data_IF_595925423486
#
_entry.id   IF_595925423486
#
_cell.length_a   1.000
_cell.length_b   1.000
_cell.length_c   1.000
_cell.angle_alpha   90.00
_cell.angle_beta   90.00
_cell.angle_gamma   90.00
#
_symmetry.space_group_name_H-M   'P 1'
#
loop_
_entity.id
_entity.type
_entity.pdbx_description
1 polymer ?
#
# COMPACT_ATOMS: atom_id res chain seq x y z
N UNK A 1 -4.64 -32.59 14.29
CA UNK A 1 -6.30 -31.05 14.41
C UNK A 1 -7.23 -31.50 13.50
N UNK A 2 -7.09 -31.64 12.03
CA UNK A 2 -7.87 -31.87 11.01
C UNK A 2 -9.11 -32.62 10.75
N UNK A 3 -8.82 -33.86 11.53
CA UNK A 3 -9.56 -34.97 11.82
C UNK A 3 -10.49 -34.82 12.83
N UNK A 4 -10.49 -34.48 13.98
CA UNK A 4 -11.21 -34.05 14.87
C UNK A 4 -12.41 -32.98 14.56
N UNK A 5 -11.93 -32.22 13.32
CA UNK A 5 -12.78 -30.62 13.12
C UNK A 5 -14.31 -30.95 12.47
N UNK A 6 -13.76 -32.64 11.70
CA UNK A 6 -14.92 -33.53 10.69
C UNK A 6 -15.81 -34.15 11.31
N UNK A 7 -15.75 -34.30 12.48
CA UNK A 7 -16.71 -35.02 13.46
C UNK A 7 -17.33 -34.89 14.14
N UNK A 8 -17.34 -33.26 14.64
CA UNK A 8 -18.22 -32.77 16.04
C UNK A 8 -18.53 -31.61 15.47
N UNK A 9 -18.32 -30.42 14.62
CA UNK A 9 -18.91 -29.05 13.71
C UNK A 9 -19.30 -28.89 12.39
N UNK A 10 -20.52 -28.72 12.17
CA UNK A 10 -21.06 -28.22 10.84
C UNK A 10 -19.80 -27.80 9.83
N UNK A 11 -19.20 -28.33 9.17
CA UNK A 11 -18.12 -28.18 8.37
C UNK A 11 -18.00 -26.91 7.53
N UNK A 12 -19.58 -26.68 7.05
CA UNK A 12 -19.67 -25.27 6.14
C UNK A 12 -19.40 -24.25 7.03
N UNK A 13 -20.30 -24.12 8.22
CA UNK A 13 -20.09 -23.07 9.11
C UNK A 13 -18.73 -22.80 9.75
N UNK A 14 -17.71 -23.13 9.89
CA UNK A 14 -16.40 -22.86 10.28
C UNK A 14 -15.35 -22.20 8.68
N UNK A 15 -16.07 -22.97 7.45
CA UNK A 15 -15.35 -22.05 6.70
C UNK A 15 -15.57 -20.86 6.59
N UNK A 16 -16.98 -20.91 6.43
CA UNK A 16 -17.49 -19.66 6.02
C UNK A 16 -17.15 -18.44 7.15
N UNK A 17 -17.18 -18.74 8.71
CA UNK A 17 -16.68 -17.73 9.51
C UNK A 17 -14.62 -17.24 9.44
N UNK A 18 -14.41 -18.60 9.19
CA UNK A 18 -12.77 -18.47 9.53
C UNK A 18 -12.15 -18.46 7.96
N UNK A 19 -12.46 -18.16 7.05
CA UNK A 19 -11.99 -18.19 5.82
C UNK A 19 -12.05 -17.26 5.03
N UNK A 20 -13.68 -17.64 4.69
CA UNK A 20 -14.87 -16.47 3.60
C UNK A 20 -14.93 -15.23 4.12
N UNK A 21 -15.64 -14.88 5.12
CA UNK A 21 -15.64 -13.95 5.71
C UNK A 21 -14.50 -12.85 6.13
N UNK A 22 -13.38 -13.04 6.47
CA UNK A 22 -11.90 -12.43 6.71
C UNK A 22 -11.21 -11.94 5.62
N UNK A 23 -11.87 -12.95 4.13
CA UNK A 23 -10.94 -12.58 2.95
C UNK A 23 -12.36 -11.42 2.35
N UNK A 24 -13.42 -11.88 2.34
CA UNK A 24 -14.33 -10.88 1.73
C UNK A 24 -13.85 -9.63 2.65
N UNK A 25 -13.78 -9.43 4.10
CA UNK A 25 -13.41 -7.92 4.60
C UNK A 25 -12.09 -7.60 4.14
N UNK A 26 -11.26 -8.19 3.92
CA UNK A 26 -9.79 -7.90 3.35
C UNK A 26 -9.86 -7.25 2.05
N UNK A 27 -10.76 -7.73 1.56
CA UNK A 27 -11.11 -7.72 -0.44
C UNK A 27 -11.70 -6.42 -0.42
N UNK A 28 -12.84 -5.89 0.57
CA UNK A 28 -13.80 -4.66 0.15
C UNK A 28 -12.48 -3.88 1.02
N UNK A 29 -11.98 -4.05 2.42
CA UNK A 29 -11.08 -2.92 2.63
C UNK A 29 -10.06 -2.42 1.95
N UNK A 30 -9.38 -3.57 1.08
CA UNK A 30 -8.04 -3.04 0.02
C UNK A 30 -8.76 -2.21 -1.51
N UNK A 31 -9.88 -2.67 -1.80
CA UNK A 31 -10.53 -2.34 -2.74
C UNK A 31 -11.13 -0.53 -2.59
N UNK A 32 -11.54 -0.54 -1.48
CA UNK A 32 -12.09 0.91 -0.85
C UNK A 32 -10.81 1.50 -0.82
N UNK A 33 -9.63 1.07 0.29
CA UNK A 33 -8.22 2.17 0.49
C UNK A 33 -7.69 2.31 -0.64
N UNK A 34 -7.29 1.69 -1.72
CA UNK A 34 -7.04 1.53 -3.40
C UNK A 34 -7.63 2.98 -4.06
N UNK A 35 -9.07 2.66 -3.80
CA UNK A 35 -9.79 3.87 -4.69
C UNK A 35 -9.73 5.02 -4.09
N UNK A 36 -9.51 5.07 -2.99
CA UNK A 36 -9.55 6.25 -1.97
C UNK A 36 -8.48 7.01 -2.68
N UNK A 37 -6.74 6.25 -2.22
CA UNK A 37 -5.84 7.02 -3.11
C UNK A 37 -6.09 7.16 -4.44
N UNK A 38 -6.14 6.28 -5.31
CA UNK A 38 -5.71 6.40 -6.89
C UNK A 38 -6.62 7.84 -7.03
N UNK A 39 -8.24 7.99 -6.42
CA UNK A 39 -8.75 8.99 -6.61
C UNK A 39 -7.73 10.49 -6.42
N UNK A 40 -7.71 10.18 -5.02
CA UNK A 40 -6.94 11.88 -4.05
C UNK A 40 -5.36 12.07 -4.63
N UNK A 41 -4.55 10.75 -5.48
CA UNK A 41 -3.48 11.31 -6.50
C UNK A 41 -3.50 11.72 -7.61
N UNK A 42 -4.88 11.32 -8.10
CA UNK A 42 -5.39 11.36 -9.42
C UNK A 42 -5.79 13.13 -9.65
N UNK A 43 -6.57 13.50 -8.53
CA UNK A 43 -7.13 15.09 -8.50
C UNK A 43 -5.41 16.16 -7.85
N UNK A 44 -4.51 15.34 -7.28
CA UNK A 44 -3.30 15.93 -6.58
C UNK A 44 -2.37 16.16 -7.85
N UNK A 45 -2.20 15.02 -8.72
CA UNK A 45 -1.42 15.37 -9.70
C UNK A 45 -1.72 15.87 -10.81
N UNK A 46 -3.50 16.28 -11.02
CA UNK A 46 -4.29 16.50 -12.21
C UNK A 46 -4.25 15.98 -13.16
N UNK A 47 -3.84 14.52 -13.32
CA UNK A 47 -3.54 13.79 -13.99
C UNK A 47 -4.44 12.07 -14.00
N UNK A 48 -5.55 11.84 -14.82
CA UNK A 48 -6.25 10.76 -14.48
C UNK A 48 -5.53 9.35 -14.70
N UNK A 49 -4.15 9.30 -15.29
CA UNK A 49 -3.49 8.64 -15.33
C UNK A 49 -2.50 7.73 -14.29
N UNK A 50 -2.71 8.62 -12.93
CA UNK A 50 -1.81 8.91 -11.86
C UNK A 50 -2.37 7.55 -10.86
N UNK A 51 -1.43 6.84 -10.44
CA UNK A 51 -1.53 5.59 -9.90
C UNK A 51 -0.54 5.67 -8.88
N UNK A 52 -1.08 5.34 -7.45
CA UNK A 52 0.04 5.30 -6.32
C UNK A 52 0.86 4.06 -6.26
N UNK A 53 0.37 3.20 -7.39
CA UNK A 53 1.40 1.91 -7.57
C UNK A 53 3.03 2.77 -8.39
N UNK A 54 2.48 3.68 -9.71
CA UNK A 54 4.02 4.05 -10.33
C UNK A 54 4.86 5.08 -9.87
N UNK A 55 5.11 5.01 -8.50
CA UNK A 55 5.38 6.27 -7.05
C UNK A 55 6.49 4.92 -6.44
N UNK A 56 6.91 3.60 -7.43
CA UNK A 56 7.96 2.92 -7.02
C UNK A 56 7.52 1.73 -5.74
N UNK A 57 6.31 1.94 -4.50
CA UNK A 57 6.47 1.57 -3.54
C UNK A 57 5.87 0.22 -3.18
N UNK A 58 5.51 -0.44 -4.45
CA UNK A 58 5.32 -2.13 -4.66
C UNK A 58 6.62 -2.15 -5.07
N UNK A 59 7.42 -2.09 -6.06
CA UNK A 59 8.87 -2.61 -6.01
C UNK A 59 9.54 -2.38 -4.31
N UNK A 60 9.60 -1.45 -3.91
CA UNK A 60 10.20 -1.28 -2.70
C UNK A 60 9.25 -2.00 -1.19
N UNK A 61 8.09 -2.00 -1.58
CA UNK A 61 7.71 -3.26 -0.90
C UNK A 61 7.81 -5.04 -0.80
N UNK A 62 7.80 -5.24 -2.52
CA UNK A 62 8.18 -6.55 -2.91
C UNK A 62 10.12 -6.76 -2.17
N UNK A 63 10.75 -5.78 -2.40
CA UNK A 63 11.81 -6.03 -2.39
C UNK A 63 12.06 -6.34 -0.66
N UNK A 64 11.43 -5.54 0.18
CA UNK A 64 11.45 -5.25 1.45
C UNK A 64 10.92 -6.93 1.95
N UNK A 65 9.69 -7.34 1.87
CA UNK A 65 9.20 -8.63 1.94
C UNK A 65 10.43 -9.97 1.74
N UNK A 66 10.81 -9.90 0.60
CA UNK A 66 12.06 -10.99 0.25
C UNK A 66 13.60 -10.50 0.84
N UNK A 67 13.63 -9.55 1.23
CA UNK A 67 14.69 -9.42 2.29
C UNK A 67 14.35 -10.03 3.70
N UNK A 68 13.51 -9.91 4.12
CA UNK A 68 13.13 -10.32 5.27
C UNK A 68 12.66 -12.17 5.17
N UNK A 69 12.10 -12.09 3.88
CA UNK A 69 12.42 -14.06 3.80
C UNK A 69 13.71 -14.73 3.65
N UNK A 70 14.25 -13.67 3.19
CA UNK A 70 15.91 -13.95 2.71
C UNK A 70 16.98 -13.94 4.01
N UNK A 71 16.28 -13.78 5.43
CA UNK A 71 16.85 -13.85 6.65
C UNK A 71 16.19 -14.67 7.63
N UNK A 72 14.88 -15.49 6.64
CA UNK A 72 14.49 -16.75 7.41
C UNK A 72 13.30 -16.22 8.32
N UNK A 73 13.20 -14.72 8.27
CA UNK A 73 11.49 -13.97 8.56
C UNK A 73 10.34 -14.29 8.11
N UNK A 74 10.19 -15.34 7.25
CA UNK A 74 9.08 -15.59 6.08
C UNK A 74 7.92 -14.86 7.04
N UNK A 75 7.45 -15.02 8.44
CA UNK A 75 5.80 -14.70 9.05
C UNK A 75 6.33 -12.96 8.83
N UNK A 76 7.40 -12.42 9.29
CA UNK A 76 7.78 -10.96 9.17
C UNK A 76 7.83 -10.23 7.93
N UNK A 77 7.67 -11.54 6.85
CA UNK A 77 7.34 -11.08 5.48
C UNK A 77 6.59 -9.34 5.08
N UNK A 78 5.26 -9.36 5.54
CA UNK A 78 4.30 -8.45 6.19
C UNK A 78 4.94 -7.17 6.19
N UNK A 79 5.62 -7.13 7.26
CA UNK A 79 6.37 -5.93 7.50
C UNK A 79 7.31 -5.48 7.28
N UNK A 80 8.51 -6.48 6.82
CA UNK A 80 9.55 -6.11 5.65
C UNK A 80 8.87 -5.28 4.63
N UNK A 81 7.22 -5.85 3.70
CA UNK A 81 7.19 -5.14 2.40
C UNK A 81 6.31 -3.65 3.64
N UNK A 82 5.81 -3.73 4.25
CA UNK A 82 5.70 -2.06 5.05
C UNK A 82 6.95 -1.36 5.02
N UNK A 83 8.02 -1.89 5.76
CA UNK A 83 8.98 -0.84 6.04
C UNK A 83 9.55 -0.22 4.33
N UNK A 84 9.90 -1.33 3.54
CA UNK A 84 10.23 -0.75 2.36
C UNK A 84 9.24 -0.36 1.92
N UNK A 85 8.42 -0.69 1.57
CA UNK A 85 6.90 0.98 0.99
C UNK A 85 7.46 2.08 1.66
N UNK A 86 7.72 1.96 3.09
CA UNK A 86 6.97 3.43 3.79
C UNK A 86 9.06 4.36 3.35
N UNK A 87 10.12 3.05 3.33
CA UNK A 87 11.10 3.83 2.73
C UNK A 87 11.05 4.51 1.76
N UNK A 88 10.79 3.73 0.98
CA UNK A 88 10.68 3.93 -0.64
C UNK A 88 9.78 5.19 -0.76
N UNK A 89 8.76 5.77 -0.06
CA UNK A 89 7.94 6.95 -0.23
C UNK A 89 8.33 8.09 0.50
N UNK A 90 9.43 7.73 1.56
CA UNK A 90 10.41 8.64 2.11
C UNK A 90 11.40 9.26 1.06
N UNK A 91 12.02 8.04 0.22
CA UNK A 91 12.94 8.06 -0.85
C UNK A 91 12.46 9.02 -2.16
N UNK A 92 11.31 8.62 -2.50
CA UNK A 92 10.32 9.57 -3.41
C UNK A 92 10.14 11.20 -3.00
N UNK A 93 9.79 11.23 -2.02
CA UNK A 93 9.19 12.49 -1.39
C UNK A 93 10.54 13.54 -1.15
N UNK A 94 11.67 12.43 -1.06
CA UNK A 94 13.08 13.51 -0.88
C UNK A 94 13.71 13.96 -2.11
N UNK A 95 13.58 12.54 -2.62
CA UNK A 95 13.88 12.99 -4.36
C UNK A 95 12.99 14.21 -5.05
N UNK A 96 11.87 14.32 -5.07
CA UNK A 96 10.94 15.21 -5.75
C UNK A 96 11.15 16.76 -5.23
N UNK A 97 11.40 16.72 -4.01
CA UNK A 97 11.90 18.17 -2.79
C UNK A 97 13.45 18.35 -3.75
N UNK A 98 12.86 19.57 -4.74
CA UNK A 98 13.95 20.33 -4.56
C UNK A 98 13.86 21.84 -4.09
N UNK A 99 14.69 22.51 -3.50
CA UNK A 99 15.00 24.21 -3.01
C UNK A 99 13.48 24.33 -1.83
N UNK A 100 13.14 22.49 -1.40
CA UNK A 100 12.15 22.90 -0.47
C UNK A 100 10.37 23.22 -1.60
N UNK A 101 10.64 23.20 -2.80
CA UNK A 101 9.18 23.28 -3.43
C UNK A 101 8.92 21.60 -4.25
N UNK A 102 8.11 21.29 -4.24
CA UNK A 102 7.30 20.15 -4.46
C UNK A 102 6.81 20.62 -6.07
N UNK A 103 7.48 19.67 -6.87
CA UNK A 103 7.12 19.38 -8.35
C UNK A 103 6.60 18.04 -8.41
N UNK A 104 5.55 18.39 -9.56
CA UNK A 104 4.61 16.90 -10.20
C UNK A 104 5.45 16.17 -10.78
N UNK A 105 6.01 16.79 -11.85
CA UNK A 105 6.59 15.78 -12.71
C UNK A 105 7.82 15.01 -12.04
N UNK A 106 8.78 16.25 -11.43
CA UNK A 106 9.70 15.13 -10.80
C UNK A 106 9.33 13.91 -9.71
N UNK A 107 8.27 14.05 -9.13
CA UNK A 107 7.77 13.20 -8.27
C UNK A 107 7.20 12.04 -9.09
N UNK A 108 7.00 12.10 -10.20
CA UNK A 108 6.59 10.85 -11.07
C UNK A 108 8.28 10.43 -11.55
N UNK A 109 8.77 11.01 -11.65
CA UNK A 109 10.39 10.94 -12.43
C UNK A 109 11.18 9.94 -11.02
N UNK A 110 11.08 10.41 -10.15
CA UNK A 110 11.86 9.93 -8.75
C UNK A 110 10.95 8.69 -8.55
N UNK A 111 9.78 8.70 -8.49
CA UNK A 111 8.73 7.06 -8.16
C UNK A 111 9.46 6.22 -8.98
N UNK A 112 9.26 6.65 -10.42
CA UNK A 112 9.82 5.52 -11.94
C UNK A 112 11.34 5.40 -11.93
N UNK A 113 12.02 6.03 -10.94
CA UNK A 113 13.85 5.89 -10.85
C UNK A 113 13.92 4.85 -9.50
N UNK A 114 13.26 5.23 -8.60
CA UNK A 114 13.21 4.25 -7.34
C UNK A 114 12.73 2.84 -7.79
N UNK A 115 11.44 2.92 -8.44
CA UNK A 115 10.99 1.34 -8.57
C UNK A 115 11.63 0.81 -9.53
N UNK A 116 12.64 1.17 -10.59
CA UNK A 116 13.48 0.53 -10.96
C UNK A 116 14.63 0.29 -10.34
N UNK A 117 15.17 1.05 -9.84
CA UNK A 117 16.08 0.44 -8.51
C UNK A 117 16.00 -0.55 -7.45
N UNK A 118 14.52 -0.18 -6.71
CA UNK A 118 14.24 -1.81 -6.76
C UNK A 118 14.27 -2.60 -6.51
N UNK A 119 13.00 -3.06 -8.09
CA UNK A 119 13.31 -3.97 -9.56
C UNK A 119 14.83 -4.40 -9.82
N UNK A 120 15.92 -3.69 -9.92
CA UNK A 120 17.06 -4.42 -9.89
C UNK A 120 17.46 -5.12 -8.76
N UNK A 121 17.47 -4.39 -7.45
CA UNK A 121 17.73 -5.42 -6.36
C UNK A 121 16.65 -6.85 -6.04
N UNK A 122 15.12 -6.67 -6.25
CA UNK A 122 14.97 -7.82 -7.05
C UNK A 122 15.84 -9.23 -7.30
N UNK A 123 15.42 -8.44 -9.04
CA UNK A 123 16.56 -9.18 -9.96
C UNK A 123 18.03 -10.42 -9.46
N UNK A 124 18.29 -9.01 -8.59
CA UNK A 124 20.07 -9.60 -7.91
C UNK A 124 19.42 -10.27 -7.02
N UNK A 125 18.44 -10.57 -5.96
CA UNK A 125 18.30 -11.44 -5.04
C UNK A 125 18.05 -12.86 -5.79
N UNK A 126 17.21 -12.77 -6.49
CA UNK A 126 16.50 -13.94 -7.54
C UNK A 126 17.93 -14.95 -8.22
N UNK A 127 18.77 -13.52 -8.69
CA UNK A 127 19.99 -14.47 -9.07
C UNK A 127 21.36 -14.98 -8.39
N UNK A 128 20.88 -14.57 -6.99
CA UNK A 128 21.68 -15.19 -5.96
C UNK A 128 21.42 -15.98 -5.50
N UNK A 129 20.08 -16.75 -5.83
CA UNK A 129 19.70 -17.97 -5.62
C UNK A 129 18.87 -18.21 -3.97
N UNK A 130 19.36 -16.58 -3.20
CA UNK A 130 18.92 -16.76 -2.06
C UNK A 130 17.22 -17.38 -1.49
N UNK A 131 16.34 -17.30 -2.66
CA UNK A 131 14.75 -17.35 -1.87
C UNK A 131 14.30 -17.99 -3.26
N UNK A 132 12.65 -18.58 -3.19
CA UNK A 132 12.40 -19.30 -3.74
C UNK A 132 11.65 -18.15 -5.07
N UNK A 133 11.87 -18.58 -6.56
CA UNK A 133 11.47 -17.88 -7.50
C UNK A 133 9.83 -17.30 -7.40
N UNK A 134 9.33 -19.03 -6.69
CA UNK A 134 7.97 -19.00 -6.57
C UNK A 134 7.55 -17.79 -5.21
N UNK A 135 8.11 -17.82 -3.87
CA UNK A 135 7.94 -17.05 -3.09
C UNK A 135 8.30 -15.23 -3.79
N UNK A 136 8.64 -15.35 -4.51
CA UNK A 136 9.09 -13.56 -4.94
C UNK A 136 7.99 -13.23 -5.82
N UNK A 137 7.68 -14.37 -6.98
CA UNK A 137 6.45 -14.25 -7.68
C UNK A 137 5.10 -14.26 -7.07
N UNK A 138 4.81 -15.08 -5.87
CA UNK A 138 3.64 -14.88 -4.95
C UNK A 138 3.39 -13.48 -4.61
N UNK A 139 4.74 -12.78 -3.86
CA UNK A 139 4.86 -11.52 -3.46
C UNK A 139 4.51 -10.97 -3.79
N UNK A 140 5.07 -10.74 -5.27
CA UNK A 140 4.71 -9.80 -6.51
C UNK A 140 2.98 -9.66 -6.86
N UNK A 141 2.33 -10.71 -6.87
CA UNK A 141 1.25 -10.75 -7.22
C UNK A 141 0.17 -10.63 -6.45
N UNK A 142 0.36 -10.30 -5.37
CA UNK A 142 0.07 -10.48 -4.44
C UNK A 142 -0.84 -11.63 -4.10
N UNK A 143 -1.06 -11.32 -2.37
CA UNK A 143 -2.23 -12.97 -2.61
C UNK A 143 -3.28 -12.27 -1.18
N UNK A 144 -4.74 -12.06 -1.69
CA UNK A 144 -5.55 -12.20 -0.87
C UNK A 144 -6.70 -13.49 -0.13
N UNK A 145 -5.97 -14.32 -0.08
CA UNK A 145 -5.89 -15.81 0.08
C UNK A 145 -5.66 -15.62 1.61
N UNK A 146 -4.65 -14.99 2.22
CA UNK A 146 -4.56 -15.64 3.67
C UNK A 146 -5.21 -15.31 4.96
N UNK A 147 -4.77 -16.65 5.23
CA UNK A 147 -5.51 -17.37 6.66
C UNK A 147 -5.32 -16.79 7.83
N UNK A 148 -6.23 -15.54 8.22
CA UNK A 148 -5.78 -15.23 9.79
C UNK A 148 -5.79 -16.11 11.14
N UNK A 149 -4.77 -15.87 11.79
CA UNK A 149 -4.91 -16.48 12.74
C UNK A 149 -5.97 -16.01 13.77
N UNK A 150 -6.37 -16.36 15.42
CA UNK A 150 -7.23 -15.27 15.70
C UNK A 150 -6.65 -14.02 16.40
N UNK A 151 -5.94 -14.30 16.50
CA UNK A 151 -4.76 -12.50 17.13
C UNK A 151 -4.90 -11.74 15.67
N UNK A 152 -4.26 -12.42 14.78
CA UNK A 152 -4.34 -11.39 13.22
C UNK A 152 -5.58 -10.71 12.93
N UNK A 153 -6.58 -11.70 12.93
CA UNK A 153 -7.71 -11.15 12.96
C UNK A 153 -8.22 -9.95 13.76
N UNK A 154 -7.85 -9.98 14.70
CA UNK A 154 -8.86 -8.64 16.07
C UNK A 154 -7.31 -7.36 15.36
N UNK A 155 -5.97 -7.81 14.99
CA UNK A 155 -4.96 -6.66 14.53
C UNK A 155 -5.93 -6.03 13.40
N UNK A 156 -6.17 -7.10 12.43
CA UNK A 156 -6.45 -6.56 11.09
C UNK A 156 -7.75 -6.06 10.83
N UNK A 157 -9.04 -6.42 11.85
CA UNK A 157 -10.10 -5.63 12.36
C UNK A 157 -9.91 -4.01 13.03
N UNK A 158 -9.01 -4.19 13.91
CA UNK A 158 -8.37 -2.72 14.48
C UNK A 158 -7.81 -1.52 13.61
N UNK A 159 -6.80 -2.21 12.48
CA UNK A 159 -6.33 -1.69 10.84
C UNK A 159 -7.32 -1.22 10.39
N UNK A 160 -8.46 -2.02 10.14
CA UNK A 160 -9.29 -1.68 9.06
C UNK A 160 -9.94 -0.38 9.45
N UNK A 161 -10.66 -0.67 11.02
CA UNK A 161 -11.58 0.66 11.61
C UNK A 161 -10.26 1.43 11.07
N UNK A 162 -9.22 2.06 11.66
CA UNK A 162 -7.76 2.98 11.33
C UNK A 162 -7.65 3.54 10.02
N UNK A 163 -7.85 2.23 9.39
CA UNK A 163 -8.03 2.82 7.42
C UNK A 163 -9.40 3.41 7.18
N UNK A 164 -10.05 3.02 7.73
CA UNK A 164 -12.03 3.52 7.63
C UNK A 164 -11.53 5.29 8.29
N UNK A 165 -10.76 5.73 9.34
CA UNK A 165 -10.81 6.91 9.63
C UNK A 165 -9.80 7.86 8.69
N UNK A 166 -9.22 7.15 8.39
CA UNK A 166 -7.93 7.65 6.53
C UNK A 166 -8.70 7.97 6.25
N UNK A 167 -9.49 7.11 5.60
CA UNK A 167 -10.20 7.36 4.36
C UNK A 167 -11.04 8.37 4.43
N UNK A 168 -11.74 8.30 5.36
CA UNK A 168 -12.92 9.35 5.68
C UNK A 168 -11.94 10.90 6.02
N UNK A 169 -11.15 10.97 6.59
CA UNK A 169 -10.16 12.00 6.61
C UNK A 169 -9.72 12.21 5.39
N UNK A 170 -9.49 11.89 4.25
CA UNK A 170 -9.52 12.45 2.47
C UNK A 170 -10.54 12.75 2.31
N UNK A 171 -11.85 12.00 2.45
CA UNK A 171 -13.27 12.61 2.05
C UNK A 171 -13.16 13.90 2.58
N UNK A 172 -13.02 14.49 3.91
CA UNK A 172 -13.12 15.58 4.23
C UNK A 172 -11.97 16.75 3.31
N UNK A 173 -10.82 16.41 2.99
CA UNK A 173 -10.18 17.32 1.88
C UNK A 173 -10.69 17.17 0.69
N UNK A 174 -11.84 16.48 0.11
CA UNK A 174 -12.37 16.50 -1.33
C UNK A 174 -12.13 17.59 -1.68
N UNK A 175 -13.29 18.82 -0.97
CA UNK A 175 -13.03 19.89 -1.75
C UNK A 175 -11.83 20.83 -2.15
N UNK A 176 -10.75 20.77 -1.36
CA UNK A 176 -9.67 21.21 -1.26
C UNK A 176 -8.62 21.10 -2.62
N UNK A 177 -8.75 19.62 -2.77
CA UNK A 177 -8.51 18.58 -3.94
C UNK A 177 -9.08 18.78 -5.30
N UNK A 178 -10.43 19.07 -5.36
CA UNK A 178 -10.99 19.83 -6.44
C UNK A 178 -10.70 20.94 -6.81
N UNK A 179 -10.65 21.52 -5.89
CA UNK A 179 -10.20 23.32 -6.05
C UNK A 179 -8.36 23.30 -6.60
N UNK A 180 -7.34 22.54 -6.49
CA UNK A 180 -6.21 22.36 -6.55
C UNK A 180 -6.04 21.70 -7.93
N UNK A 181 -6.92 20.57 -8.52
CA UNK A 181 -6.73 20.42 -9.38
C UNK A 181 -7.44 21.06 -10.60
N UNK A 182 -7.93 22.23 -10.10
CA UNK A 182 -7.87 23.07 -11.65
C UNK A 182 -6.74 24.22 -11.69
N UNK A 183 -6.56 24.69 -10.90
CA UNK A 183 -4.56 25.67 -10.89
C UNK A 183 -4.15 25.60 -9.10
N UNK A 184 -2.56 25.29 -9.17
CA UNK A 184 -2.32 25.45 -7.74
C UNK A 184 -2.04 26.99 -7.14
N UNK A 185 -2.32 28.18 -8.18
CA UNK A 185 -2.20 29.50 -8.09
C UNK A 185 -3.79 30.07 -7.73
N UNK A 186 -4.59 29.50 -8.36
CA UNK A 186 -6.36 29.84 -7.98
C UNK A 186 -6.41 29.19 -6.42
N UNK A 187 -6.31 27.69 -6.31
CA UNK A 187 -6.25 27.04 -4.65
C UNK A 187 -5.34 28.13 -3.83
N UNK A 188 -4.50 28.34 -4.07
CA UNK A 188 -3.73 29.44 -2.96
C UNK A 188 -4.61 30.85 -2.94
N UNK A 189 -4.50 31.69 -3.67
CA UNK A 189 -5.69 32.37 -3.84
C UNK A 189 -6.82 32.34 -2.74
N UNK A 190 -7.53 31.32 -2.76
CA UNK A 190 -8.39 31.02 -1.86
C UNK A 190 -8.15 30.36 -0.51
N UNK A 191 -6.90 30.22 -0.36
CA UNK A 191 -6.15 30.38 1.46
C UNK A 191 -5.90 28.82 1.36
N UNK A 192 -5.89 27.86 0.15
CA UNK A 192 -5.23 26.70 0.67
C UNK A 192 -3.87 26.33 0.23
N UNK A 193 -2.97 26.14 1.40
CA UNK A 193 -1.86 25.55 1.36
C UNK A 193 -1.24 24.66 0.84
N UNK A 194 -0.76 24.72 -0.42
CA UNK A 194 -1.02 23.69 -1.43
C UNK A 194 0.24 22.83 -1.26
N UNK A 195 1.08 23.19 -1.06
CA UNK A 195 2.64 22.51 -0.54
C UNK A 195 1.94 21.58 0.99
N UNK A 196 1.36 22.33 1.62
CA UNK A 196 1.40 21.36 2.71
C UNK A 196 0.40 20.66 2.79
N UNK A 197 -0.75 20.81 2.31
CA UNK A 197 -2.15 19.98 1.75
C UNK A 197 -1.32 18.57 0.96
N UNK A 198 -0.62 18.68 0.09
CA UNK A 198 0.08 17.93 -0.33
C UNK A 198 1.09 16.89 0.41
N UNK A 199 1.71 16.97 1.41
CA UNK A 199 2.92 16.99 1.63
C UNK A 199 2.05 16.06 2.94
N UNK A 200 0.65 16.61 3.62
CA UNK A 200 0.21 15.68 4.31
C UNK A 200 -0.69 14.33 3.37
N UNK A 201 -1.83 14.95 2.16
CA UNK A 201 -2.00 13.75 1.05
C UNK A 201 -1.07 12.19 1.19
N UNK A 202 0.52 12.86 1.01
CA UNK A 202 1.32 12.01 -0.02
C UNK A 202 1.34 11.14 1.70
N UNK A 203 2.08 11.66 2.89
CA UNK A 203 1.55 10.33 4.27
C UNK A 203 0.80 10.04 4.52
N UNK A 204 -0.73 10.35 4.47
CA UNK A 204 -1.89 9.40 4.53
C UNK A 204 -2.19 8.19 3.60
N UNK A 205 -1.69 9.07 2.31
CA UNK A 205 -2.01 7.89 1.36
C UNK A 205 -0.99 6.56 1.11
N UNK A 206 0.54 7.51 1.98
CA UNK A 206 1.87 6.19 1.78
C UNK A 206 1.01 5.30 3.49
N UNK A 207 0.63 5.51 3.93
CA UNK A 207 0.48 4.86 5.67
C UNK A 207 -1.18 4.12 4.68
N UNK A 208 -1.84 4.10 4.77
CA UNK A 208 -3.00 3.92 3.55
C UNK A 208 -2.58 2.22 3.24
N UNK A 209 -1.82 3.02 1.68
CA UNK A 209 -1.29 1.67 0.63
C UNK A 209 -0.23 0.47 2.00
N UNK A 210 0.52 1.61 3.01
CA UNK A 210 1.69 0.57 3.38
C UNK A 210 0.92 -0.25 3.99
N UNK A 211 -0.03 0.15 4.90
CA UNK A 211 -1.00 -1.04 5.52
C UNK A 211 -1.06 -1.84 4.98
N UNK A 212 -2.48 -1.33 3.50
CA UNK A 212 -2.30 -2.54 2.72
C UNK A 212 -2.04 -3.29 2.26
N UNK A 213 -0.65 -3.29 1.35
CA UNK A 213 -0.12 -3.94 0.94
C UNK A 213 0.78 -5.10 2.15
N UNK A 214 0.93 -4.46 3.49
CA UNK A 214 1.11 -5.71 4.32
C UNK A 214 0.18 -7.19 4.32
N UNK A 215 -0.96 -6.83 3.96
CA UNK A 215 -1.95 -7.68 4.49
C UNK A 215 -2.11 -8.36 2.96
N UNK A 216 -2.50 -7.57 2.19
CA UNK A 216 -2.80 -8.08 0.58
C UNK A 216 -2.14 -8.39 -0.26
N UNK A 217 -0.17 -7.70 -0.18
CA UNK A 217 0.54 -7.58 -1.04
C UNK A 217 0.13 -6.51 -1.90
N UNK A 218 1.30 -6.74 -2.96
CA UNK A 218 1.19 -5.54 -4.27
C UNK A 218 -0.39 -5.67 -5.18
N UNK A 219 -1.14 -5.08 -5.40
CA UNK A 219 -2.47 -4.92 -6.00
C UNK A 219 -2.95 -4.21 -6.42
N UNK A 220 -2.37 -3.49 -7.98
CA UNK A 220 -2.60 -2.71 -8.60
C UNK A 220 -3.67 -2.39 -9.55
#
# INVERSE_FOLDING_TARGET
>A
MIALYLFSGNPGQNIVQNVRLPRLVLTIVTGMSLAAVGSVYQLMLGNPLADPYILGVSSGSALGSIIFASLGLIILMPLGGFIGALLTMVLVWRLALKDGVFDKGRLIIAGVVAGLFFSSGISLLMYLGKEDTVLILSTLMGNLGRIFSHQEYQIFLGLSLFLGILIFWLYLQSRALDIMSTSDHYAQSVGIGVQALRKKIFWISSLIIGIVVSFAGIIG
#
